data_IF_979256511811
#
_entry.id   IF_979256511811
#
_cell.length_a   1.000
_cell.length_b   1.000
_cell.length_c   1.000
_cell.angle_alpha   90.00
_cell.angle_beta   90.00
_cell.angle_gamma   90.00
#
_symmetry.space_group_name_H-M   'P 1'
#
loop_
_entity.id
_entity.type
_entity.pdbx_description
1 polymer ?
#
# COMPACT_ATOMS: atom_id res chain seq x y z
N UNK A 1 12.47 19.24 -9.31
CA UNK A 1 11.38 19.01 -8.31
C UNK A 1 9.68 19.62 -8.04
N UNK A 2 9.63 20.19 -8.96
CA UNK A 2 8.22 21.41 -8.64
C UNK A 2 6.94 20.13 -8.98
N UNK A 3 7.71 19.24 -10.24
CA UNK A 3 6.56 18.23 -11.14
C UNK A 3 5.82 17.39 -10.09
N UNK A 4 7.16 16.50 -9.64
CA UNK A 4 6.25 15.52 -8.39
C UNK A 4 6.08 16.01 -7.37
N UNK A 5 5.74 17.03 -6.77
CA UNK A 5 4.63 17.79 -5.61
C UNK A 5 3.61 18.31 -6.81
N UNK A 6 3.62 18.80 -7.38
CA UNK A 6 2.17 19.08 -8.58
C UNK A 6 1.59 17.61 -8.75
N UNK A 7 2.68 17.05 -8.53
CA UNK A 7 1.41 15.27 -8.69
C UNK A 7 0.73 15.29 -7.31
N UNK A 8 1.32 14.98 -6.65
CA UNK A 8 0.86 15.11 -4.79
C UNK A 8 -0.30 15.98 -4.47
N UNK A 9 0.21 17.09 -4.90
CA UNK A 9 -1.11 18.16 -4.62
C UNK A 9 -2.30 17.83 -5.78
N UNK A 10 -2.43 17.36 -6.70
CA UNK A 10 -3.33 17.21 -7.83
C UNK A 10 -4.07 15.50 -7.15
N UNK A 11 -3.52 14.82 -6.76
CA UNK A 11 -3.36 13.25 -6.47
C UNK A 11 -3.26 12.92 -5.34
N UNK A 12 -4.29 12.45 -4.41
CA UNK A 12 -4.01 11.80 -3.09
C UNK A 12 -3.47 10.35 -3.18
N UNK A 13 -2.20 9.85 -2.25
CA UNK A 13 -1.85 8.90 -2.56
C UNK A 13 -1.46 7.49 -1.68
N UNK A 14 -1.27 6.68 -2.41
CA UNK A 14 -0.90 5.37 -0.88
C UNK A 14 0.05 4.67 -1.64
N UNK A 15 1.14 3.49 -0.85
CA UNK A 15 1.72 2.91 -1.13
C UNK A 15 1.72 1.46 -0.16
N UNK A 16 2.23 0.21 -0.63
CA UNK A 16 2.43 -0.68 0.68
C UNK A 16 3.19 -0.72 1.24
N UNK A 17 2.97 -0.75 2.71
CA UNK A 17 3.76 0.02 3.56
C UNK A 17 4.52 1.48 3.36
N UNK A 18 3.61 2.27 2.84
CA UNK A 18 3.42 3.73 2.73
C UNK A 18 3.84 4.48 3.70
N UNK A 19 4.35 3.95 4.91
CA UNK A 19 5.24 4.76 5.89
C UNK A 19 6.48 4.99 5.20
N UNK A 20 7.16 4.04 5.00
CA UNK A 20 8.38 3.98 5.15
C UNK A 20 8.56 4.69 3.34
N UNK A 21 7.67 4.93 2.48
CA UNK A 21 8.13 5.93 1.27
C UNK A 21 7.58 7.31 1.60
N UNK A 22 7.01 7.40 2.10
CA UNK A 22 5.88 8.73 2.46
C UNK A 22 6.84 9.29 3.61
N UNK A 23 7.83 8.73 4.99
CA UNK A 23 8.38 9.28 5.59
C UNK A 23 9.72 10.12 4.50
N UNK A 24 10.38 8.91 3.80
CA UNK A 24 11.60 9.07 2.99
C UNK A 24 11.24 10.44 2.28
N UNK A 25 10.52 10.95 1.49
CA UNK A 25 9.08 11.60 0.64
C UNK A 25 9.12 13.06 1.54
N UNK A 26 8.97 13.19 2.85
CA UNK A 26 8.37 14.17 3.96
C UNK A 26 9.41 14.49 4.39
N UNK A 27 10.64 14.32 4.31
CA UNK A 27 11.64 14.37 4.97
C UNK A 27 12.38 15.15 3.81
N UNK A 28 12.06 15.17 2.89
CA UNK A 28 12.83 16.00 1.44
C UNK A 28 11.98 16.90 1.13
N UNK A 29 10.80 17.39 2.16
CA UNK A 29 10.08 18.20 1.52
C UNK A 29 8.73 17.99 0.83
N UNK A 30 8.78 16.59 0.97
CA UNK A 30 7.01 16.75 0.06
C UNK A 30 5.66 16.86 0.91
N UNK A 31 4.96 17.24 0.44
CA UNK A 31 3.64 16.98 1.31
C UNK A 31 2.29 15.93 0.45
N UNK A 32 2.05 15.34 0.95
CA UNK A 32 1.17 14.35 0.13
C UNK A 32 0.57 13.66 0.97
N UNK A 33 -0.97 14.24 0.03
CA UNK A 33 -2.42 13.81 0.75
C UNK A 33 -2.46 12.26 0.94
N UNK A 34 -2.73 11.99 1.96
CA UNK A 34 -2.59 10.14 2.42
C UNK A 34 -3.86 9.85 1.99
N UNK A 35 -3.92 8.32 1.41
CA UNK A 35 -5.06 7.15 1.52
C UNK A 35 -4.72 5.92 2.33
N UNK A 36 -5.90 4.93 2.51
CA UNK A 36 -5.50 4.08 3.73
C UNK A 36 -4.25 3.24 3.05
N UNK A 37 -3.40 2.78 4.18
CA UNK A 37 -2.86 1.94 3.47
C UNK A 37 -2.85 0.48 3.25
N UNK A 38 -3.09 -0.15 1.85
CA UNK A 38 -3.21 -1.12 1.44
C UNK A 38 -2.85 -2.45 2.49
N UNK A 39 -1.64 -2.77 3.20
CA UNK A 39 -0.82 -3.35 3.72
C UNK A 39 -1.74 -3.34 5.13
N UNK A 40 -1.70 -2.45 6.10
CA UNK A 40 -2.98 -2.74 7.11
C UNK A 40 -4.16 -3.14 6.87
N UNK A 41 -4.87 -2.58 6.20
CA UNK A 41 -6.19 -3.34 5.41
C UNK A 41 -6.03 -4.63 4.93
N UNK A 42 -5.15 -4.99 4.09
CA UNK A 42 -4.89 -6.66 4.18
C UNK A 42 -4.21 -7.49 5.52
N UNK A 43 -3.68 -6.96 6.00
CA UNK A 43 -3.62 -7.60 7.70
C UNK A 43 -4.93 -7.80 8.38
N UNK A 44 -5.86 -6.98 8.60
CA UNK A 44 -7.21 -7.41 8.74
C UNK A 44 -7.90 -8.58 8.26
N UNK A 45 -7.76 -8.63 7.32
CA UNK A 45 -8.07 -9.65 5.99
C UNK A 45 -7.65 -11.24 6.14
N UNK A 46 -6.03 -11.23 5.71
CA UNK A 46 -5.11 -12.07 5.93
C UNK A 46 -5.20 -13.04 7.23
N UNK A 47 -5.11 -12.03 8.59
CA UNK A 47 -4.87 -12.56 9.65
C UNK A 47 -3.44 -13.31 9.75
N UNK A 48 -2.53 -13.18 9.16
CA UNK A 48 -1.31 -14.26 8.95
C UNK A 48 -0.52 -13.90 10.11
N UNK A 49 -0.02 -15.89 10.57
CA UNK A 49 0.78 -15.85 11.89
C UNK A 49 1.57 -14.61 12.34
N UNK A 50 2.39 -14.53 13.36
CA UNK A 50 3.05 -13.25 13.26
C UNK A 50 3.95 -14.02 13.29
N UNK A 51 5.48 -12.93 13.36
CA UNK A 51 6.61 -13.41 13.14
C UNK A 51 7.02 -12.94 14.08
N UNK A 52 7.13 -12.41 15.42
CA UNK A 52 7.20 -11.48 16.41
C UNK A 52 7.00 -11.74 17.69
N UNK A 53 7.72 -12.38 18.77
CA UNK A 53 6.49 -12.78 20.17
C UNK A 53 5.82 -11.37 20.22
N UNK A 54 4.63 -11.49 20.84
CA UNK A 54 3.83 -10.58 21.01
C UNK A 54 3.18 -9.25 20.21
N UNK A 55 3.31 -9.79 18.99
CA UNK A 55 2.55 -9.57 17.63
C UNK A 55 1.10 -10.52 17.69
N UNK A 56 -0.39 -9.90 17.30
CA UNK A 56 -1.30 -10.02 16.86
C UNK A 56 -0.87 -11.41 15.80
N UNK A 57 -1.05 -10.04 14.75
CA UNK A 57 -0.55 -10.84 12.78
C UNK A 57 0.82 -9.70 12.32
N UNK A 58 1.05 -10.94 11.94
CA UNK A 58 2.18 -10.46 10.76
C UNK A 58 1.36 -9.69 9.93
N UNK A 59 2.15 -8.12 9.36
CA UNK A 59 1.96 -7.45 7.85
C UNK A 59 2.49 -8.31 6.69
N UNK A 60 1.31 -8.55 6.12
CA UNK A 60 1.49 -9.35 4.60
C UNK A 60 2.31 -8.51 3.98
N UNK A 61 2.90 -9.57 2.53
CA UNK A 61 3.99 -8.87 1.76
C UNK A 61 2.78 -8.65 0.77
N UNK A 62 3.07 -7.69 -0.45
CA UNK A 62 2.69 -7.59 -1.76
C UNK A 62 2.26 -9.08 -2.11
N UNK A 63 3.15 -10.31 -2.45
CA UNK A 63 2.83 -11.48 -2.86
C UNK A 63 2.10 -11.99 -2.19
N UNK A 64 2.28 -12.02 -0.29
CA UNK A 64 0.95 -12.85 0.49
C UNK A 64 -0.42 -12.48 -0.51
N UNK A 65 -0.42 -10.86 -0.53
CA UNK A 65 -1.48 -10.30 -0.46
C UNK A 65 -2.17 -10.44 -2.26
N UNK A 66 -1.33 -10.74 -3.10
CA UNK A 66 -1.39 -10.74 -4.50
C UNK A 66 -2.13 -12.13 -4.47
N UNK A 67 -1.22 -13.57 -3.74
CA UNK A 67 -1.58 -15.10 -3.46
C UNK A 67 -3.53 -14.82 -3.23
N UNK A 68 -3.56 -14.31 -2.03
CA UNK A 68 -5.14 -14.53 -1.41
C UNK A 68 -5.66 -13.81 -2.75
N UNK A 69 -5.68 -12.52 -3.12
CA UNK A 69 -6.33 -11.99 -4.25
C UNK A 69 -6.84 -12.67 -5.54
N UNK A 70 -5.72 -12.94 -6.14
CA UNK A 70 -5.36 -13.71 -7.38
C UNK A 70 -4.82 -14.77 -7.97
N UNK A 71 -5.40 -15.83 -6.91
CA UNK A 71 -5.02 -17.25 -6.79
C UNK A 71 -4.51 -17.85 -7.77
N UNK A 72 -5.13 -17.77 -9.33
CA UNK A 72 -5.31 -18.11 -10.23
C UNK A 72 -3.93 -17.30 -11.10
N UNK A 73 -3.35 -16.21 -11.07
CA UNK A 73 -2.83 -15.28 -11.54
C UNK A 73 -0.98 -15.68 -10.54
N UNK A 74 -0.33 -16.18 -11.39
CA UNK A 74 1.18 -16.06 -10.65
C UNK A 74 2.16 -14.57 -10.83
N UNK A 75 2.51 -14.91 -9.45
CA UNK A 75 3.02 -13.10 -9.01
C UNK A 75 4.67 -13.54 -9.47
N UNK A 76 5.00 -12.71 -10.56
CA UNK A 76 6.07 -12.38 -10.84
C UNK A 76 6.89 -10.91 -10.23
N UNK A 77 7.49 -11.41 -9.42
CA UNK A 77 8.64 -10.44 -9.02
C UNK A 77 9.59 -9.54 -9.52
N UNK A 78 9.65 -8.93 -10.23
CA UNK A 78 10.96 -8.18 -10.98
C UNK A 78 11.36 -7.10 -10.01
N UNK A 79 11.17 -6.46 -8.71
CA UNK A 79 11.42 -6.12 -7.95
C UNK A 79 12.32 -4.17 -8.47
N UNK A 80 11.09 -4.16 -8.77
CA UNK A 80 11.44 -2.66 -9.66
C UNK A 80 10.17 -1.66 -9.02
N UNK A 81 10.90 -0.35 -8.75
CA UNK A 81 9.75 0.36 -8.06
C UNK A 81 8.31 0.61 -9.08
N UNK A 82 8.32 0.87 -10.28
CA UNK A 82 7.45 0.60 -10.91
C UNK A 82 6.67 -0.35 -10.90
N UNK A 83 6.93 -1.94 -11.36
CA UNK A 83 6.58 -3.21 -11.60
C UNK A 83 5.93 -3.10 -9.88
N UNK A 84 6.43 -2.64 -8.74
CA UNK A 84 5.77 -2.54 -7.44
C UNK A 84 4.28 -1.97 -7.32
N UNK A 85 4.61 -0.89 -7.60
CA UNK A 85 3.29 0.09 -8.06
C UNK A 85 2.32 -0.32 -8.71
N UNK A 86 2.53 -0.77 -9.67
CA UNK A 86 1.48 -1.83 -10.95
C UNK A 86 0.70 -2.95 -9.73
N UNK A 87 1.54 -3.56 -9.37
CA UNK A 87 0.76 -4.60 -8.12
C UNK A 87 0.58 -3.83 -6.82
N UNK A 88 0.62 -3.02 -6.57
CA UNK A 88 0.03 -2.27 -5.07
C UNK A 88 -1.11 -1.85 -5.90
N UNK A 89 -1.38 -1.04 -6.90
CA UNK A 89 -2.02 -0.38 -7.81
C UNK A 89 -3.84 -1.82 -7.65
N UNK A 90 -3.14 -2.80 -8.30
CA UNK A 90 -4.10 -3.69 -8.61
C UNK A 90 -4.44 -4.35 -7.50
N UNK A 91 -3.88 -4.17 -6.28
CA UNK A 91 -4.04 -5.08 -5.03
C UNK A 91 -5.54 -3.91 -4.25
N UNK A 92 -4.70 -2.81 -4.74
CA UNK A 92 -5.69 -1.58 -4.41
C UNK A 92 -7.34 -1.55 -4.53
N UNK A 93 -7.33 -1.73 -6.23
CA UNK A 93 -8.26 -2.04 -6.88
C UNK A 93 -9.25 -2.98 -6.46
N UNK A 94 -8.52 -4.11 -6.27
CA UNK A 94 -9.18 -5.50 -5.94
C UNK A 94 -9.77 -5.21 -4.62
N UNK A 95 -9.43 -5.04 -3.67
CA UNK A 95 -10.08 -4.73 -2.42
C UNK A 95 -11.14 -3.50 -2.65
N UNK A 96 -10.43 -2.50 -3.35
CA UNK A 96 -11.69 -1.61 -3.46
C UNK A 96 -12.97 -2.04 -3.81
N UNK A 97 -13.00 -3.15 -5.25
CA UNK A 97 -14.46 -3.43 -6.01
C UNK A 97 -14.79 -4.77 -4.57
N UNK A 98 -13.94 -5.11 -3.45
CA UNK A 98 -14.56 -6.38 -2.61
C UNK A 98 -15.34 -5.45 -1.29
N UNK A 99 -15.22 -4.00 -1.67
CA UNK A 99 -15.63 -2.83 -0.63
C UNK A 99 -14.88 -3.01 0.89
N UNK A 100 -13.76 -3.52 0.36
CA UNK A 100 -12.59 -3.85 1.73
C UNK A 100 -11.57 -2.68 2.03
N UNK A 101 -11.54 -1.78 0.79
CA UNK A 101 -11.08 -0.33 0.57
C UNK A 101 -11.65 0.37 0.49
N UNK A 102 -11.61 1.93 1.27
CA UNK A 102 -12.16 3.02 0.84
C UNK A 102 -11.20 4.03 0.66
N UNK A 103 -11.14 4.95 -0.53
CA UNK A 103 -10.32 6.35 -0.84
C UNK A 103 -11.20 7.59 -0.11
N UNK A 104 -10.71 7.18 1.57
CA UNK A 104 -10.84 8.08 2.34
C UNK A 104 -9.52 8.83 2.74
N UNK A 105 -9.31 10.14 3.03
CA UNK A 105 -8.46 10.90 3.27
C UNK A 105 -7.46 10.72 4.52
N UNK A 106 -6.25 10.11 5.03
CA UNK A 106 -6.30 10.47 6.26
C UNK A 106 -5.81 12.09 6.90
N UNK A 107 -6.98 12.35 7.62
CA UNK A 107 -6.57 13.71 8.47
C UNK A 107 -5.69 13.53 9.47
N UNK A 108 -4.44 13.61 9.05
CA UNK A 108 -3.13 14.00 10.32
C UNK A 108 -3.60 15.08 11.21
N UNK A 109 -4.46 14.50 12.39
CA UNK A 109 -4.52 16.04 13.14
C UNK A 109 -2.87 16.85 13.53
#
# INVERSE_FOLDING_TARGET
>A
NKELQRIFNIYPATAFNKRFDFEFLKKRGFKIKELPCPMIIATNILKLPPRKVGTLYKYPSVEETWKYLFPDKKYIEKHRGYDDAVHEALIIFELYKQGKWKPVLEINF
#
